data_IF_732791266071
#
_entry.id   IF_732791266071
#
_cell.length_a   1.000
_cell.length_b   1.000
_cell.length_c   1.000
_cell.angle_alpha   90.00
_cell.angle_beta   90.00
_cell.angle_gamma   90.00
#
_symmetry.space_group_name_H-M   'P 1'
#
loop_
_entity.id
_entity.type
_entity.pdbx_description
1 polymer ?
#
# COMPACT_ATOMS: atom_id res chain seq x y z
N UNK A 1 14.94 -10.60 2.79
CA UNK A 1 13.96 -10.50 1.03
C UNK A 1 13.76 -9.13 0.81
N UNK A 2 14.29 -8.94 -0.93
CA UNK A 2 14.17 -7.69 -0.71
C UNK A 2 12.78 -7.74 -1.91
N UNK A 3 11.32 -7.32 -1.65
CA UNK A 3 10.07 -7.63 -2.20
C UNK A 3 9.95 -6.05 -3.07
N UNK A 4 9.43 -6.23 -4.23
CA UNK A 4 8.93 -4.93 -4.74
C UNK A 4 8.23 -4.17 -3.85
N UNK A 5 8.74 -2.90 -3.48
CA UNK A 5 7.87 -2.10 -2.81
C UNK A 5 6.45 -1.42 -3.73
N UNK A 6 4.94 -1.05 -3.31
CA UNK A 6 4.11 -1.25 -4.40
C UNK A 6 3.17 0.04 -3.47
N UNK A 7 3.74 1.25 -3.32
CA UNK A 7 2.45 2.22 -3.13
C UNK A 7 0.95 2.13 -3.18
N UNK A 8 0.02 2.89 -2.76
CA UNK A 8 -1.43 2.33 -3.16
C UNK A 8 -1.96 3.47 -2.05
N UNK A 9 -2.65 4.75 -3.01
CA UNK A 9 -3.62 5.67 -3.09
C UNK A 9 -4.90 5.08 -2.79
N UNK A 10 -5.51 4.77 -1.82
CA UNK A 10 -7.13 4.53 -1.83
C UNK A 10 -8.12 5.71 -1.57
N UNK A 11 -8.70 6.21 -2.54
CA UNK A 11 -9.98 6.93 -2.99
C UNK A 11 -11.52 6.15 -2.80
N UNK A 12 -12.32 7.19 -2.59
CA UNK A 12 -13.82 6.48 -2.50
C UNK A 12 -14.00 5.84 -3.69
N UNK A 13 -13.80 6.32 -4.45
CA UNK A 13 -14.25 4.84 -5.81
C UNK A 13 -13.26 4.40 -6.44
N UNK A 14 -12.29 4.95 -6.62
CA UNK A 14 -10.63 3.91 -7.26
C UNK A 14 -9.65 4.40 -6.44
N UNK A 15 -8.52 3.07 -6.23
CA UNK A 15 -7.06 3.36 -5.52
C UNK A 15 -6.06 3.38 -6.72
N UNK A 16 -5.34 4.47 -6.73
CA UNK A 16 -3.84 4.45 -7.53
C UNK A 16 -2.90 3.49 -6.82
N UNK A 17 -2.14 2.33 -8.11
CA UNK A 17 -0.97 1.39 -7.44
C UNK A 17 -0.25 1.55 -8.02
N UNK A 18 1.12 1.88 -7.56
CA UNK A 18 2.34 2.56 -8.51
C UNK A 18 4.01 1.19 -7.76
N UNK A 19 3.76 -0.25 -8.53
CA UNK A 19 4.94 -1.14 -8.45
C UNK A 19 6.34 -0.36 -8.80
N UNK A 20 7.39 -0.48 -8.41
CA UNK A 20 8.64 -0.47 -8.35
C UNK A 20 9.21 -1.48 -8.56
N UNK A 21 9.93 -1.84 -10.10
CA UNK A 21 10.06 -2.93 -10.42
C UNK A 21 12.24 -2.80 -9.98
N UNK A 22 12.39 -4.00 -9.92
CA UNK A 22 14.02 -4.17 -9.58
C UNK A 22 14.50 -3.08 -11.17
N UNK A 23 15.46 -2.24 -10.59
CA UNK A 23 16.60 -1.34 -11.68
C UNK A 23 15.07 -0.19 -11.50
N UNK A 24 14.60 -0.07 -10.53
CA UNK A 24 14.28 1.58 -10.55
C UNK A 24 12.83 1.89 -11.58
N UNK A 25 12.53 0.83 -12.07
CA UNK A 25 11.26 1.24 -13.36
C UNK A 25 10.01 1.12 -12.52
N UNK A 26 9.16 2.30 -12.57
CA UNK A 26 8.15 2.86 -12.30
C UNK A 26 6.65 2.11 -12.89
N UNK A 27 5.84 1.31 -12.65
CA UNK A 27 4.74 0.97 -13.21
C UNK A 27 3.35 1.61 -12.45
N UNK A 28 2.97 2.58 -13.13
CA UNK A 28 1.34 2.92 -12.54
C UNK A 28 0.43 2.45 -13.29
N UNK A 29 -0.60 2.14 -12.35
CA UNK A 29 -2.12 1.82 -12.76
C UNK A 29 -3.40 1.72 -11.78
N UNK A 30 -4.27 2.45 -12.20
CA UNK A 30 -5.34 2.44 -11.66
C UNK A 30 -6.69 1.32 -11.60
N UNK A 31 -7.08 1.65 -10.37
CA UNK A 31 -8.06 0.84 -10.01
C UNK A 31 -9.66 1.04 -9.53
N UNK A 32 -10.40 0.37 -9.57
CA UNK A 32 -11.24 0.73 -8.94
C UNK A 32 -11.68 0.44 -7.48
N UNK A 33 -12.32 1.30 -6.45
CA UNK A 33 -12.28 0.72 -5.22
C UNK A 33 -13.18 -0.72 -5.02
N UNK A 34 -13.46 -1.61 -5.43
CA UNK A 34 -14.60 -2.56 -5.24
C UNK A 34 -13.58 -3.85 -5.50
N UNK A 35 -13.98 -5.11 -5.00
CA UNK A 35 -13.60 -6.81 -5.29
C UNK A 35 -13.46 -6.93 -6.21
N UNK A 36 -14.11 -6.23 -7.57
CA UNK A 36 -13.47 -6.31 -9.21
C UNK A 36 -11.76 -5.96 -9.01
N UNK A 37 -11.76 -4.76 -8.82
CA UNK A 37 -10.97 -3.85 -8.84
C UNK A 37 -9.41 -4.62 -7.53
N UNK A 38 -9.88 -5.39 -6.84
CA UNK A 38 -8.83 -6.05 -6.18
C UNK A 38 -8.36 -7.24 -6.87
N UNK A 39 -9.44 -7.86 -7.70
CA UNK A 39 -8.93 -9.12 -8.78
C UNK A 39 -7.93 -8.88 -9.43
N UNK A 40 -8.36 -7.29 -10.04
CA UNK A 40 -7.21 -6.99 -11.73
C UNK A 40 -6.07 -6.68 -10.81
N UNK A 41 -5.84 -5.81 -9.33
CA UNK A 41 -5.00 -6.00 -8.51
C UNK A 41 -3.48 -7.10 -9.08
N UNK A 42 -4.37 -8.29 -8.60
CA UNK A 42 -4.10 -9.36 -8.41
C UNK A 42 -2.92 -10.02 -9.57
N UNK A 43 -4.23 -9.93 -10.78
CA UNK A 43 -3.97 -10.43 -12.13
C UNK A 43 -2.76 -9.58 -12.75
N UNK A 44 -2.65 -8.00 -12.37
CA UNK A 44 -2.03 -7.09 -12.55
C UNK A 44 -0.53 -7.88 -12.05
N UNK A 45 -0.41 -7.80 -11.08
CA UNK A 45 0.87 -7.84 -9.99
C UNK A 45 1.36 -9.40 -10.38
N UNK A 46 0.76 -10.58 -10.79
CA UNK A 46 1.01 -11.70 -11.76
C UNK A 46 1.25 -11.75 -12.88
N UNK A 47 0.94 -10.57 -13.79
CA UNK A 47 1.61 -10.01 -14.92
C UNK A 47 2.72 -9.70 -15.10
N UNK A 48 2.87 -9.09 -13.85
CA UNK A 48 4.75 -8.25 -13.45
C UNK A 48 5.38 -9.39 -13.18
N UNK A 49 5.18 -10.45 -13.16
CA UNK A 49 6.22 -11.70 -12.43
C UNK A 49 6.37 -11.75 -10.84
N UNK A 50 5.06 -11.06 -10.13
CA UNK A 50 5.95 -10.91 -8.68
C UNK A 50 4.94 -11.78 -7.71
N UNK A 51 5.35 -12.65 -7.17
CA UNK A 51 5.34 -13.55 -6.04
C UNK A 51 4.28 -12.88 -5.18
N UNK A 52 5.60 -11.83 -4.52
CA UNK A 52 5.04 -10.82 -3.03
C UNK A 52 5.50 -9.83 -3.42
N UNK A 53 4.63 -8.58 -2.36
CA UNK A 53 5.39 -7.67 -2.90
C UNK A 53 5.30 -6.43 -1.33
N UNK A 54 5.68 -5.86 -1.12
CA UNK A 54 5.80 -4.71 0.37
C UNK A 54 4.86 -3.88 -0.25
N UNK A 55 3.06 -3.85 -0.04
CA UNK A 55 2.52 -2.83 -0.31
C UNK A 55 2.30 -1.85 1.26
N UNK A 56 2.70 -0.64 0.57
CA UNK A 56 2.60 0.63 1.58
C UNK A 56 1.39 1.64 1.19
N UNK A 57 0.40 1.47 2.01
CA UNK A 57 -0.89 2.97 1.51
C UNK A 57 -0.54 3.68 2.70
N UNK A 58 -1.46 5.23 2.37
CA UNK A 58 -1.58 6.21 3.21
C UNK A 58 -2.88 5.70 4.32
N UNK A 59 -2.74 5.84 5.27
CA UNK A 59 -3.71 5.99 6.42
C UNK A 59 -5.04 6.93 5.62
N UNK A 60 -5.35 6.89 4.68
CA UNK A 60 -6.12 7.84 4.30
C UNK A 60 -8.18 7.66 5.15
N UNK A 61 -8.39 7.69 5.93
CA UNK A 61 -9.78 6.92 6.62
C UNK A 61 -9.69 5.04 6.05
N UNK A 62 -11.22 4.97 5.97
CA UNK A 62 -11.47 3.56 5.92
C UNK A 62 -11.14 2.97 4.71
N UNK A 63 -11.54 3.52 3.78
CA UNK A 63 -11.35 3.37 2.44
C UNK A 63 -10.26 1.88 1.89
N UNK A 64 -8.82 1.69 2.83
CA UNK A 64 -7.73 1.39 2.39
C UNK A 64 -8.17 0.16 3.25
N UNK A 65 -8.98 0.08 4.02
CA UNK A 65 -8.87 -1.52 5.05
C UNK A 65 -9.11 -2.67 4.33
N UNK A 66 -10.20 -2.58 3.79
CA UNK A 66 -10.66 -3.95 2.42
C UNK A 66 -9.56 -4.15 1.98
N UNK A 67 -9.09 -3.33 1.15
CA UNK A 67 -7.80 -3.63 0.27
C UNK A 67 -6.71 -4.04 1.08
N UNK A 68 -6.32 -3.64 2.18
CA UNK A 68 -5.31 -3.73 2.78
C UNK A 68 -5.42 -5.53 3.84
N UNK A 69 -6.86 -5.50 3.72
CA UNK A 69 -7.29 -6.90 4.18
C UNK A 69 -6.88 -8.11 2.99
N UNK A 70 -7.22 -7.96 2.01
CA UNK A 70 -7.42 -8.52 1.00
C UNK A 70 -5.86 -9.03 0.58
N UNK A 71 -5.10 -7.67 0.34
CA UNK A 71 -3.56 -7.99 0.03
C UNK A 71 -2.56 -8.82 1.16
N UNK A 72 -3.38 -8.73 2.31
CA UNK A 72 -2.32 -9.75 3.82
C UNK A 72 -3.00 -11.29 3.84
N UNK A 73 -4.51 -11.17 2.92
CA UNK A 73 -4.92 -12.23 2.54
C UNK A 73 -4.18 -13.15 1.42
N UNK A 74 -3.58 -12.43 0.46
CA UNK A 74 -2.93 -12.86 -0.55
C UNK A 74 -1.18 -12.95 0.00
N UNK A 75 -0.96 -13.05 1.10
CA UNK A 75 0.08 -13.29 1.49
C UNK A 75 1.75 -12.24 1.27
N UNK A 76 0.95 -10.98 1.02
CA UNK A 76 1.98 -9.60 1.14
C UNK A 76 2.24 -8.98 2.03
N UNK A 77 3.05 -8.27 1.92
CA UNK A 77 3.18 -7.33 3.26
C UNK A 77 2.69 -6.10 3.11
N UNK A 78 1.44 -5.74 3.88
CA UNK A 78 1.37 -4.42 3.89
C UNK A 78 1.63 -3.51 4.82
N UNK A 79 1.84 -2.29 5.14
CA UNK A 79 2.08 -1.46 5.67
C UNK A 79 1.27 0.02 5.49
N UNK A 80 0.96 0.20 6.65
CA UNK A 80 -0.40 1.62 7.03
C UNK A 80 0.68 2.75 7.07
N UNK A 81 0.85 4.12 7.02
CA UNK A 81 1.48 4.93 6.89
C UNK A 81 0.97 6.06 7.17
N UNK A 82 1.48 6.64 8.13
CA UNK A 82 0.68 8.17 8.49
C UNK A 82 0.87 9.45 7.28
N UNK A 83 -0.29 9.70 6.72
CA UNK A 83 -0.29 10.74 5.77
C UNK A 83 0.95 11.57 5.95
N UNK A 84 1.48 12.34 7.18
CA UNK A 84 1.96 13.12 7.57
C UNK A 84 3.18 12.75 7.49
N UNK A 85 3.70 11.69 7.51
CA UNK A 85 5.06 11.06 7.22
C UNK A 85 5.36 10.57 5.72
N UNK A 86 4.69 10.68 4.82
CA UNK A 86 4.22 10.80 3.31
C UNK A 86 4.34 12.69 2.69
N UNK A 87 3.52 12.87 3.75
CA UNK A 87 3.97 14.85 3.34
C UNK A 87 5.44 15.33 3.70
N UNK A 88 5.82 14.45 4.91
CA UNK A 88 7.27 14.50 5.04
C UNK A 88 8.33 14.92 4.17
N UNK A 89 8.14 13.17 3.72
CA UNK A 89 9.17 12.64 2.40
C UNK A 89 8.77 13.80 1.01
N UNK A 90 7.49 13.74 0.84
CA UNK A 90 7.44 14.30 -0.17
C UNK A 90 8.05 15.84 -0.69
N UNK A 91 7.73 16.53 0.57
CA UNK A 91 8.31 17.58 1.02
C UNK A 91 10.21 17.67 1.05
N UNK A 92 11.32 16.77 0.96
CA UNK A 92 12.23 16.64 1.02
C UNK A 92 12.49 16.20 -0.44
N UNK A 93 11.69 15.45 -1.37
CA UNK A 93 11.89 15.55 -2.48
C UNK A 93 11.85 16.77 -2.78
N UNK A 94 11.39 17.80 -2.57
CA UNK A 94 10.87 19.03 -3.73
C UNK A 94 9.72 18.70 -4.51
N UNK A 95 8.88 17.58 -4.47
CA UNK A 95 7.79 17.14 -5.47
C UNK A 95 6.76 18.46 -5.24
N UNK A 96 6.43 19.33 -5.87
CA UNK A 96 5.48 20.23 -6.37
C UNK A 96 3.92 20.00 -7.26
N UNK A 97 4.49 19.30 -7.75
CA UNK A 97 3.26 18.53 -7.78
C UNK A 97 1.97 17.58 -7.42
N UNK A 98 1.06 18.06 -6.82
CA UNK A 98 0.44 16.65 -6.42
C UNK A 98 -0.66 16.37 -7.58
N UNK A 99 -0.17 15.59 -7.71
CA UNK A 99 -1.55 14.46 -8.79
C UNK A 99 -1.34 12.71 -8.15
N UNK A 100 -2.22 12.07 -8.59
CA UNK A 100 -2.66 11.27 -7.92
C UNK A 100 -1.31 9.96 -8.27
N UNK A 101 -0.33 10.13 -9.37
CA UNK A 101 0.08 8.95 -9.94
C UNK A 101 1.79 9.71 -9.38
N UNK A 102 1.87 11.00 -8.56
CA UNK A 102 3.41 11.35 -7.90
C UNK A 102 2.96 10.72 -6.85
N UNK A 103 2.15 10.97 -5.53
CA UNK A 103 1.31 10.45 -4.48
C UNK A 103 1.76 8.93 -4.29
N UNK A 104 1.46 7.86 -5.39
CA UNK A 104 0.91 6.36 -5.68
C UNK A 104 2.50 6.51 -5.43
N UNK A 105 3.97 6.85 -6.04
CA UNK A 105 5.06 6.68 -6.51
C UNK A 105 5.81 7.36 -5.53
N UNK A 106 5.55 8.07 -4.90
CA UNK A 106 6.01 8.80 -3.35
C UNK A 106 5.85 7.52 -2.10
N UNK A 107 4.88 7.30 -2.38
CA UNK A 107 4.85 6.19 -1.19
C UNK A 107 5.32 4.65 -1.13
N UNK A 108 5.45 3.97 -2.62
CA UNK A 108 5.99 3.09 -3.23
C UNK A 108 7.77 3.60 -2.94
N UNK A 109 8.50 5.23 -3.00
CA UNK A 109 9.69 5.30 -3.00
C UNK A 109 9.84 5.30 -1.48
N UNK A 110 9.00 5.52 -0.64
CA UNK A 110 9.02 5.41 0.82
C UNK A 110 8.74 4.45 1.40
N UNK A 111 8.21 3.36 0.89
CA UNK A 111 8.21 1.64 0.82
C UNK A 111 9.55 1.12 0.61
N UNK A 112 10.28 1.47 -0.13
CA UNK A 112 11.66 1.01 -0.78
C UNK A 112 12.59 1.60 0.33
N UNK A 113 12.78 2.98 0.59
CA UNK A 113 13.82 3.30 1.00
C UNK A 113 13.42 2.99 2.64
N UNK A 114 12.24 3.41 3.06
CA UNK A 114 12.17 3.26 5.13
C UNK A 114 11.58 2.21 5.46
N UNK A 115 11.37 1.04 4.27
CA UNK A 115 10.38 -0.06 4.59
C UNK A 115 10.19 -0.28 6.01
N UNK A 116 8.57 0.59 6.26
CA UNK A 116 8.03 0.42 7.13
C UNK A 116 7.93 -1.09 7.71
N UNK A 117 7.67 -1.07 8.73
CA UNK A 117 6.82 -2.26 9.30
C UNK A 117 5.72 -2.72 9.12
N UNK A 118 5.47 -3.43 8.96
CA UNK A 118 3.92 -3.92 8.37
C UNK A 118 3.17 -3.83 9.39
N UNK A 119 1.47 -3.51 8.95
CA UNK A 119 0.55 -3.27 10.07
C UNK A 119 0.42 -4.35 10.96
N UNK A 120 0.14 -3.97 12.33
CA UNK A 120 0.07 -5.18 13.20
C UNK A 120 -1.09 -5.34 12.98
N UNK A 121 -2.26 -4.32 12.88
CA UNK A 121 -3.75 -4.88 12.95
C UNK A 121 -4.23 -5.96 12.09
N UNK A 122 -3.19 -6.23 10.59
CA UNK A 122 -3.64 -7.40 9.67
C UNK A 122 -3.02 -8.63 10.29
N UNK A 123 -1.96 -8.22 10.87
CA UNK A 123 -1.50 -9.82 11.31
C UNK A 123 -1.97 -10.38 12.68
N UNK A 124 -2.98 -9.73 13.18
CA UNK A 124 -4.21 -10.23 14.48
C UNK A 124 -5.10 -10.91 13.67
N UNK A 125 -5.49 -11.12 12.46
CA UNK A 125 -6.44 -11.94 12.32
C UNK A 125 -5.80 -13.42 12.36
N UNK A 126 -5.60 -14.28 13.03
CA UNK A 126 -5.51 -15.27 13.76
C UNK A 126 -6.86 -16.00 13.91
N UNK A 127 -7.50 -16.47 12.29
CA UNK A 127 -8.94 -16.96 12.43
C UNK A 127 -9.43 -17.69 13.32
N UNK A 128 -9.63 -17.26 14.54
CA UNK A 128 -10.09 -18.12 15.98
C UNK A 128 -9.99 -17.10 17.27
N UNK A 129 -9.59 -16.20 17.14
CA UNK A 129 -9.24 -15.25 19.06
C UNK A 129 -10.52 -14.07 18.17
N UNK A 130 -11.69 -13.78 18.68
CA UNK A 130 -12.09 -12.64 18.88
C UNK A 130 -11.52 -12.00 20.11
N UNK A 131 -10.62 -11.55 20.15
CA UNK A 131 -10.59 -10.64 21.74
C UNK A 131 -9.27 -9.77 21.43
N UNK A 132 -8.88 -8.58 21.73
CA UNK A 132 -7.78 -6.95 21.33
C UNK A 132 -7.94 -6.66 20.31
N UNK A 133 -8.43 -5.94 20.33
CA UNK A 133 -8.12 -4.26 19.53
C UNK A 133 -8.72 -3.25 20.44
N UNK A 134 -7.93 -3.29 21.65
CA UNK A 134 -8.24 -2.25 22.30
C UNK A 134 -6.88 -1.58 23.27
N UNK A 135 -6.16 -1.18 22.11
CA UNK A 135 -5.03 -0.17 22.68
C UNK A 135 -4.77 0.54 21.22
N UNK A 136 -5.01 1.71 20.90
CA UNK A 136 -4.29 2.84 20.10
C UNK A 136 -5.23 3.79 20.29
N UNK A 137 -4.91 5.15 21.43
CA UNK A 137 -5.04 6.39 21.01
C UNK A 137 -4.17 6.89 22.17
N UNK A 138 -3.10 7.89 21.70
CA UNK A 138 -2.34 8.63 22.53
C UNK A 138 -3.34 9.47 23.38
#
# INVERSE_FOLDING_TARGET
MNLPPLGLDPAKLKFNACLVRAGGKLRHKIFPNNPEGFSQLSDWLKKQGVKQVHACMEATGTYGDSLATYLHEQDHLVSVVNPAAIKAYAQSHLSRTKTDRVEAALIAGFCGERRPRPDARLSVKCRNCKRLCAAWSP
#
